data_IF_106657462325
#
_entry.id   IF_106657462325
#
_cell.length_a   1.000
_cell.length_b   1.000
_cell.length_c   1.000
_cell.angle_alpha   90.00
_cell.angle_beta   90.00
_cell.angle_gamma   90.00
#
_symmetry.space_group_name_H-M   'P 1'
#
loop_
_entity.id
_entity.type
_entity.pdbx_description
1 polymer ?
#
# COMPACT_ATOMS: atom_id res chain seq x y z
N UNK A 1 -26.40 7.96 0.93
CA UNK A 1 -27.48 7.93 0.44
C UNK A 1 -28.53 6.78 -0.19
N UNK A 2 -27.56 6.45 -1.00
CA UNK A 2 -28.12 5.17 -1.94
C UNK A 2 -28.22 3.82 -0.65
N UNK A 3 -27.56 3.52 -0.23
CA UNK A 3 -27.41 2.62 1.00
C UNK A 3 -28.72 2.89 1.57
N UNK A 4 -29.27 3.93 1.92
CA UNK A 4 -30.18 4.08 2.89
C UNK A 4 -31.54 4.33 2.47
N UNK A 5 -31.35 4.57 1.22
CA UNK A 5 -32.89 4.34 0.30
C UNK A 5 -33.12 2.85 -0.13
N UNK A 6 -31.84 1.94 -0.61
CA UNK A 6 -32.42 0.75 -1.13
C UNK A 6 -32.49 -0.43 0.01
N UNK A 7 -31.66 -0.20 0.93
CA UNK A 7 -31.23 -1.10 1.79
C UNK A 7 -30.18 -1.80 1.65
N UNK A 8 -29.81 -2.06 0.68
CA UNK A 8 -28.69 -2.74 -0.32
C UNK A 8 -27.08 -2.56 0.66
N UNK A 9 -26.86 -3.38 1.08
CA UNK A 9 -24.99 -3.42 1.10
C UNK A 9 -24.52 -3.05 0.37
N UNK A 10 -23.42 -2.17 0.78
CA UNK A 10 -22.02 -1.53 -0.09
C UNK A 10 -20.98 -1.65 0.90
N UNK A 11 -19.48 -2.24 0.03
CA UNK A 11 -18.68 -2.36 0.79
C UNK A 11 -17.30 -2.03 -0.50
N UNK A 12 -16.65 -0.86 -0.06
CA UNK A 12 -15.74 -0.20 -0.35
C UNK A 12 -14.69 -1.59 -0.32
N UNK A 13 -13.95 -2.21 -1.33
CA UNK A 13 -12.68 -3.44 -0.85
C UNK A 13 -11.79 -2.36 -1.15
N UNK A 14 -11.11 -1.75 -0.21
CA UNK A 14 -9.39 -1.68 0.09
C UNK A 14 -8.43 -2.95 0.06
N UNK A 15 -7.79 -2.96 -0.81
CA UNK A 15 -6.92 -4.53 -0.29
C UNK A 15 -5.94 -4.43 0.63
N UNK A 16 -5.35 -3.62 0.41
CA UNK A 16 -3.44 -3.09 0.98
C UNK A 16 -3.63 -3.56 2.45
N UNK A 17 -4.99 -2.83 2.91
CA UNK A 17 -4.74 -3.40 3.92
C UNK A 17 -5.67 -4.43 4.56
N UNK A 18 -5.90 -5.60 4.03
CA UNK A 18 -5.60 -6.77 4.41
C UNK A 18 -4.50 -7.80 3.88
N UNK A 19 -3.44 -6.66 3.29
CA UNK A 19 -2.60 -7.51 2.77
C UNK A 19 -1.91 -8.10 4.14
N UNK A 20 -0.81 -9.58 3.77
CA UNK A 20 0.23 -10.05 5.05
C UNK A 20 1.07 -9.01 5.82
N UNK A 21 1.70 -8.72 4.74
CA UNK A 21 2.51 -7.55 5.18
C UNK A 21 2.22 -6.18 5.94
N UNK A 22 0.92 -5.89 5.77
CA UNK A 22 0.60 -4.70 6.38
C UNK A 22 -0.40 -5.22 7.80
N UNK A 23 -0.85 -6.55 7.84
CA UNK A 23 -1.14 -7.17 8.88
C UNK A 23 -0.31 -7.36 9.84
N UNK A 24 0.60 -7.68 9.57
CA UNK A 24 2.24 -8.06 10.04
C UNK A 24 2.87 -6.96 10.88
N UNK A 25 2.66 -5.33 10.05
CA UNK A 25 3.42 -4.60 10.99
C UNK A 25 2.21 -4.08 11.49
N UNK A 26 0.70 -4.68 11.40
CA UNK A 26 -0.77 -3.65 12.28
C UNK A 26 -0.32 -4.36 14.15
N UNK A 27 0.36 -5.31 13.56
CA UNK A 27 0.54 -6.43 14.58
C UNK A 27 1.51 -6.19 15.57
N UNK A 28 2.81 -5.99 15.03
CA UNK A 28 4.11 -4.89 15.55
C UNK A 28 3.58 -4.10 16.09
N UNK A 29 2.88 -3.01 15.29
CA UNK A 29 2.43 -1.65 16.43
C UNK A 29 1.25 -2.00 17.50
N UNK A 30 0.55 -2.75 17.58
CA UNK A 30 -0.40 -2.83 18.09
C UNK A 30 0.03 -3.35 19.15
N UNK A 31 1.01 -4.53 19.49
CA UNK A 31 1.89 -5.28 20.70
C UNK A 31 2.74 -3.81 20.73
N UNK A 32 3.18 -2.50 20.55
CA UNK A 32 4.45 -1.76 21.14
C UNK A 32 5.56 -2.08 20.67
N UNK A 33 5.76 -3.16 19.61
CA UNK A 33 7.09 -3.38 19.16
C UNK A 33 7.93 -2.37 18.28
N UNK A 34 6.99 -2.04 17.30
CA UNK A 34 7.51 -0.68 16.39
C UNK A 34 7.99 0.68 17.63
N UNK A 35 7.87 0.83 19.10
CA UNK A 35 7.69 1.86 20.00
C UNK A 35 6.55 3.15 18.81
N UNK A 36 7.58 4.24 19.41
CA UNK A 36 6.50 5.95 18.91
C UNK A 36 6.90 5.54 17.50
N UNK A 37 6.19 5.75 16.68
CA UNK A 37 5.89 5.66 15.32
C UNK A 37 6.15 7.08 15.16
N UNK A 38 7.54 7.24 13.91
CA UNK A 38 7.84 8.53 13.87
C UNK A 38 8.17 8.93 12.38
N UNK A 39 7.46 8.31 11.33
CA UNK A 39 7.11 8.41 9.98
C UNK A 39 6.63 6.96 9.34
N UNK A 40 5.78 7.52 8.32
CA UNK A 40 5.36 6.49 7.22
C UNK A 40 5.30 6.81 5.67
N UNK A 41 5.45 5.86 4.98
CA UNK A 41 6.12 6.41 3.27
C UNK A 41 4.94 5.17 3.02
N UNK A 42 4.56 5.87 1.77
CA UNK A 42 3.98 4.48 1.35
C UNK A 42 4.51 4.98 -0.62
N UNK A 43 3.79 3.99 -1.43
CA UNK A 43 4.19 3.83 -2.51
C UNK A 43 3.31 3.10 -3.55
N UNK A 44 2.56 3.06 -4.91
CA UNK A 44 1.94 2.56 -5.57
C UNK A 44 2.50 2.87 -7.15
N UNK A 45 3.68 2.37 -7.70
CA UNK A 45 4.09 2.28 -8.48
C UNK A 45 3.26 1.59 -9.53
N UNK A 46 2.65 1.74 -10.65
CA UNK A 46 1.37 0.91 -11.62
C UNK A 46 1.72 1.65 -12.72
N UNK A 47 2.75 0.69 -13.74
CA UNK A 47 2.24 0.74 -15.43
C UNK A 47 0.87 0.34 -15.88
N UNK A 48 -0.15 1.38 -16.25
CA UNK A 48 -1.23 0.49 -16.88
C UNK A 48 -1.56 0.86 -18.60
N UNK A 49 0.12 0.93 -19.29
CA UNK A 49 0.14 0.77 -20.61
C UNK A 49 -0.23 -0.98 -20.96
N UNK A 50 -1.11 -0.32 -22.08
CA UNK A 50 -2.32 -1.95 -22.09
C UNK A 50 -3.04 -2.05 -21.58
N UNK A 51 -3.89 -1.56 -20.53
CA UNK A 51 -4.82 -1.72 -19.82
C UNK A 51 -6.01 -1.16 -20.10
N UNK A 52 -7.11 -1.59 -20.16
CA UNK A 52 -8.77 -0.83 -20.60
C UNK A 52 -8.42 0.72 -20.56
N UNK A 53 -9.06 1.27 -21.91
CA UNK A 53 -8.68 2.83 -21.69
C UNK A 53 -9.69 3.58 -21.38
N UNK A 54 -10.40 3.35 -20.29
CA UNK A 54 -11.07 3.93 -18.85
C UNK A 54 -9.57 4.59 -17.97
N UNK A 55 -8.99 3.58 -17.73
CA UNK A 55 -7.85 4.18 -16.93
C UNK A 55 -6.85 5.09 -17.74
N UNK A 56 -6.57 5.74 -19.38
CA UNK A 56 -5.79 6.74 -19.50
C UNK A 56 -6.55 8.12 -19.09
N UNK A 57 -8.03 8.14 -18.99
CA UNK A 57 -8.36 9.37 -18.12
C UNK A 57 -7.86 9.95 -16.72
N UNK A 58 -7.51 8.49 -15.76
CA UNK A 58 -7.08 8.96 -14.33
C UNK A 58 -5.72 9.67 -14.29
N UNK A 59 -5.99 10.38 -13.51
CA UNK A 59 -4.33 10.92 -12.42
C UNK A 59 -3.92 10.34 -11.55
N UNK A 60 -2.73 9.96 -10.98
CA UNK A 60 -2.20 9.34 -10.38
C UNK A 60 -3.08 9.37 -9.13
N UNK A 61 -3.48 10.65 -8.47
CA UNK A 61 -3.87 10.74 -7.00
C UNK A 61 -5.26 10.17 -7.12
N UNK A 62 -5.99 10.21 -8.18
CA UNK A 62 -7.14 9.49 -7.97
C UNK A 62 -7.04 8.13 -7.86
N UNK A 63 -6.49 7.61 -7.91
CA UNK A 63 -6.21 6.01 -7.90
C UNK A 63 -5.12 5.79 -6.39
N UNK A 64 -5.41 6.73 -4.93
CA UNK A 64 -4.04 6.45 -4.66
C UNK A 64 -4.90 5.67 -3.25
N UNK A 65 -5.84 5.05 -3.11
CA UNK A 65 -6.47 4.12 -1.88
C UNK A 65 -5.94 3.19 -1.62
N UNK A 66 -4.75 2.60 -2.07
CA UNK A 66 -4.07 1.60 -2.17
C UNK A 66 -2.69 2.57 -1.15
N UNK A 67 -2.11 3.76 -1.05
CA UNK A 67 -1.29 4.34 -0.22
C UNK A 67 -1.73 5.05 0.61
N UNK A 68 -2.84 5.76 0.16
CA UNK A 68 -3.60 6.61 1.62
C UNK A 68 -4.06 5.60 2.40
N UNK A 69 -4.80 4.79 2.22
CA UNK A 69 -5.60 3.55 3.49
C UNK A 69 -4.37 2.88 4.38
N UNK A 70 -3.51 2.46 4.06
CA UNK A 70 -2.39 1.81 4.61
C UNK A 70 -2.37 2.88 5.63
N UNK A 71 -1.69 4.08 5.44
CA UNK A 71 -1.46 4.89 6.27
C UNK A 71 -1.88 5.29 7.55
N UNK A 72 -2.97 5.68 7.14
CA UNK A 72 -4.67 6.64 8.01
C UNK A 72 -4.35 5.13 8.60
N UNK A 73 -5.05 3.39 8.19
CA UNK A 73 -5.47 2.37 8.62
C UNK A 73 -4.36 1.94 9.73
N UNK A 74 -3.03 2.47 9.87
CA UNK A 74 -1.88 1.95 10.56
C UNK A 74 -2.02 2.54 11.85
N UNK A 75 -3.24 4.24 12.65
CA UNK A 75 -2.82 4.67 13.14
C UNK A 75 -4.66 4.46 13.47
N UNK A 76 -5.20 4.19 12.64
CA UNK A 76 -6.97 4.96 12.74
C UNK A 76 -7.47 5.88 12.63
N UNK A 77 -6.47 6.65 12.05
CA UNK A 77 -6.29 8.20 11.88
C UNK A 77 -7.02 8.92 10.46
N UNK A 78 -7.36 9.83 10.47
CA UNK A 78 -7.79 10.79 9.66
C UNK A 78 -6.51 11.60 9.01
N UNK A 79 -7.24 12.74 8.20
CA UNK A 79 -5.72 13.37 7.22
C UNK A 79 -6.28 15.01 7.65
N UNK A 80 -5.34 15.64 8.68
CA UNK A 80 -5.89 16.82 9.02
C UNK A 80 -5.40 17.83 7.72
N UNK A 81 -4.36 17.23 7.27
CA UNK A 81 -3.70 18.68 6.16
C UNK A 81 -3.24 17.84 5.03
N UNK A 82 -3.03 18.12 3.63
CA UNK A 82 -2.60 17.25 2.17
C UNK A 82 -2.11 18.75 1.12
N UNK A 83 -0.76 18.18 1.39
CA UNK A 83 0.23 19.08 0.21
C UNK A 83 0.57 18.03 -0.86
N UNK A 84 0.16 18.49 -1.84
CA UNK A 84 0.44 17.30 -3.07
C UNK A 84 1.14 18.34 -4.26
N UNK A 85 2.54 17.11 -4.74
CA UNK A 85 3.04 17.80 -5.75
C UNK A 85 3.34 17.30 -7.26
N UNK A 86 2.74 17.37 -8.51
CA UNK A 86 3.33 16.72 -9.22
C UNK A 86 4.79 16.73 -9.97
N UNK A 87 5.11 16.02 -10.59
CA UNK A 87 6.51 15.62 -11.09
C UNK A 87 6.87 15.18 -12.47
N UNK A 88 7.55 15.51 -13.10
CA UNK A 88 7.78 14.74 -14.40
C UNK A 88 7.22 15.04 -16.07
N UNK A 89 6.88 14.43 -16.54
CA UNK A 89 5.71 15.00 -17.66
C UNK A 89 5.07 13.68 -18.25
N UNK A 90 3.68 13.70 -17.94
CA UNK A 90 3.39 12.38 -19.20
C UNK A 90 3.44 12.53 -20.64
N UNK A 91 3.36 11.54 -21.37
CA UNK A 91 3.19 11.54 -22.87
C UNK A 91 1.64 12.41 -23.20
N UNK A 92 2.03 12.96 -24.34
CA UNK A 92 0.85 14.05 -24.64
C UNK A 92 -0.94 13.53 -24.83
N UNK A 93 -0.44 12.35 -25.12
CA UNK A 93 -2.27 11.46 -25.27
C UNK A 93 -2.43 11.44 -24.19
N UNK A 94 -1.70 10.71 -23.04
CA UNK A 94 -2.60 10.54 -21.79
C UNK A 94 -3.01 11.99 -20.85
N UNK A 95 -1.65 13.01 -21.27
CA UNK A 95 -1.83 14.27 -20.59
C UNK A 95 -3.39 15.14 -21.22
N UNK A 96 -3.86 15.05 -22.25
CA UNK A 96 -5.22 14.99 -23.20
C UNK A 96 -5.82 14.30 -22.30
N UNK A 97 -5.92 12.77 -22.41
CA UNK A 97 -7.11 12.45 -21.79
C UNK A 97 -7.21 12.25 -20.26
N UNK A 98 -6.29 12.79 -19.58
CA UNK A 98 -6.58 12.87 -18.69
C UNK A 98 -6.86 13.92 -17.43
N UNK A 99 -6.37 15.15 -18.28
CA UNK A 99 -6.33 16.40 -17.76
C UNK A 99 -4.94 16.75 -17.56
N UNK A 100 -4.17 15.91 -17.02
CA UNK A 100 -2.81 16.04 -16.25
C UNK A 100 -1.73 15.76 -16.69
N UNK A 101 -0.50 16.49 -16.33
CA UNK A 101 0.29 16.69 -17.12
C UNK A 101 1.34 15.74 -16.62
N UNK A 102 1.22 15.50 -15.53
CA UNK A 102 2.13 14.62 -14.62
C UNK A 102 2.64 13.74 -14.13
N UNK A 103 4.11 13.11 -14.64
CA UNK A 103 4.16 11.48 -14.74
C UNK A 103 3.41 10.59 -13.46
N UNK A 104 4.22 11.70 -12.41
CA UNK A 104 3.96 11.06 -11.38
C UNK A 104 3.46 12.42 -9.96
N UNK A 105 2.80 11.43 -9.04
CA UNK A 105 2.22 12.48 -7.73
C UNK A 105 2.89 12.05 -6.56
N UNK A 106 2.83 13.36 -5.99
CA UNK A 106 3.54 12.59 -4.74
C UNK A 106 2.56 14.00 -3.28
N UNK A 107 2.49 13.27 -2.27
CA UNK A 107 1.88 13.79 -1.23
C UNK A 107 2.41 13.98 0.43
N UNK A 108 2.47 14.98 0.78
CA UNK A 108 2.55 14.43 2.13
C UNK A 108 1.06 14.93 3.18
N UNK A 109 0.89 14.18 3.71
CA UNK A 109 -0.47 13.96 4.81
C UNK A 109 0.14 14.39 6.15
N UNK A 110 -0.36 15.18 7.20
CA UNK A 110 -0.67 15.55 8.39
C UNK A 110 -1.64 14.68 8.73
N UNK A 111 -1.20 13.74 9.87
CA UNK A 111 -2.22 12.68 10.62
C UNK A 111 -2.99 13.61 11.48
N UNK A 112 -3.91 13.66 11.51
CA UNK A 112 -5.03 14.57 12.34
C UNK A 112 -4.39 14.01 14.37
N UNK A 113 -4.63 15.02 15.17
CA UNK A 113 -4.43 15.06 16.35
C UNK A 113 -3.52 13.92 17.17
N UNK A 114 -2.13 14.23 15.88
CA UNK A 114 -0.97 13.60 15.66
C UNK A 114 0.21 14.22 15.33
N UNK A 115 1.57 13.71 16.01
CA UNK A 115 2.86 14.68 15.81
C UNK A 115 3.12 13.72 14.59
N UNK A 116 2.49 12.67 14.07
CA UNK A 116 2.81 11.81 12.64
C UNK A 116 2.49 12.25 11.22
N UNK A 117 3.24 12.15 10.75
CA UNK A 117 2.87 12.46 8.64
C UNK A 117 3.55 11.15 7.84
N UNK A 118 2.88 11.28 6.65
CA UNK A 118 2.82 10.07 5.91
C UNK A 118 3.53 11.16 4.87
N UNK A 119 4.28 10.43 4.03
CA UNK A 119 4.48 10.70 2.64
C UNK A 119 3.81 9.63 1.66
N UNK A 120 3.25 9.89 0.83
CA UNK A 120 3.01 9.06 0.00
C UNK A 120 3.04 9.63 -1.98
N UNK A 121 3.40 8.69 -2.76
CA UNK A 121 3.48 8.84 -4.24
C UNK A 121 3.37 8.05 -5.50
N UNK A 122 2.68 8.09 -6.05
CA UNK A 122 2.35 7.30 -7.25
C UNK A 122 2.38 7.76 -8.61
N UNK A 123 2.48 6.85 -9.57
CA UNK A 123 2.31 7.08 -11.24
C UNK A 123 1.58 6.09 -11.76
N UNK A 124 1.28 6.28 -13.41
CA UNK A 124 0.35 5.05 -13.87
C UNK A 124 0.79 5.12 -14.95
N UNK A 125 1.98 5.63 -15.61
CA UNK A 125 2.47 5.87 -17.34
C UNK A 125 3.40 6.04 -17.12
N UNK A 126 4.31 6.08 -18.26
CA UNK A 126 5.52 6.58 -18.58
C UNK A 126 6.40 7.15 -17.07
N UNK A 127 6.82 5.72 -16.14
CA UNK A 127 8.01 5.16 -15.61
C UNK A 127 8.33 4.15 -15.47
N UNK A 128 9.91 3.87 -15.71
CA UNK A 128 10.27 2.63 -15.38
C UNK A 128 10.40 1.76 -14.13
N UNK A 129 9.57 1.63 -13.67
CA UNK A 129 9.43 0.82 -12.19
C UNK A 129 8.77 -0.46 -12.55
N UNK A 130 8.84 -1.54 -12.02
CA UNK A 130 8.39 -2.37 -11.58
C UNK A 130 6.82 -2.63 -10.81
N UNK A 131 5.96 -3.15 -10.95
CA UNK A 131 4.55 -2.91 -9.91
C UNK A 131 5.03 -2.97 -8.26
N UNK A 132 4.59 -2.14 -7.69
CA UNK A 132 4.92 -1.92 -6.34
C UNK A 132 3.38 -1.44 -5.17
N UNK A 133 2.78 -2.13 -4.46
CA UNK A 133 2.04 -1.55 -3.18
C UNK A 133 3.08 -1.64 -2.02
N UNK A 134 2.89 -0.26 -1.31
CA UNK A 134 3.53 -0.75 0.14
C UNK A 134 3.14 0.39 0.94
N UNK A 135 3.78 0.34 2.25
CA UNK A 135 3.84 1.29 3.47
C UNK A 135 5.09 0.61 4.21
N UNK A 136 6.07 1.80 4.33
CA UNK A 136 7.39 1.75 4.80
C UNK A 136 6.70 2.08 6.30
N UNK A 137 7.53 1.44 7.58
CA UNK A 137 6.48 2.20 8.86
C UNK A 137 8.12 2.70 9.30
N UNK A 138 8.25 3.68 10.07
CA UNK A 138 9.90 3.70 11.05
C UNK A 138 9.08 4.06 12.33
N UNK A 139 9.34 3.29 13.35
CA UNK A 139 9.63 3.24 14.49
C UNK A 139 10.46 3.23 15.94
N UNK A 140 10.36 3.80 16.42
CA UNK A 140 11.65 4.22 17.26
C UNK A 140 12.18 3.13 18.06
N UNK A 141 11.93 1.75 17.95
CA UNK A 141 12.41 0.84 18.05
C UNK A 141 12.61 -0.38 16.93
N UNK A 142 11.80 -0.68 16.31
CA UNK A 142 11.81 -1.09 14.66
C UNK A 142 10.84 -0.69 13.70
N UNK A 143 11.62 -1.08 12.80
CA UNK A 143 11.05 0.00 11.23
C UNK A 143 10.79 -1.59 10.22
N UNK A 144 10.09 -1.24 9.58
CA UNK A 144 9.54 -2.09 8.19
C UNK A 144 9.46 -1.35 7.30
N UNK A 145 10.70 -2.17 5.86
CA UNK A 145 10.42 -1.64 4.81
C UNK A 145 9.85 -2.80 3.70
N UNK A 146 9.03 -2.48 3.14
CA UNK A 146 8.45 -3.21 2.04
C UNK A 146 9.37 -3.27 1.33
N UNK A 147 9.15 -4.88 0.61
CA UNK A 147 10.11 -5.86 -0.46
C UNK A 147 10.48 -4.43 -1.48
N UNK A 148 11.42 -3.86 -2.52
CA UNK A 148 11.31 -3.17 -2.89
C UNK A 148 11.19 -3.92 -4.47
N UNK A 149 11.21 -5.30 -4.72
CA UNK A 149 11.20 -6.06 -5.61
C UNK A 149 10.68 -7.08 -5.50
N UNK A 150 9.32 -7.47 -6.69
CA UNK A 150 8.31 -8.77 -6.20
C UNK A 150 9.45 -9.77 -5.96
N UNK A 151 8.56 -10.81 -4.74
CA UNK A 151 9.41 -12.07 -4.26
C UNK A 151 10.60 -11.82 -3.70
N UNK A 152 11.10 -10.81 -3.36
CA UNK A 152 12.17 -10.54 -2.23
C UNK A 152 11.80 -10.26 -1.01
N UNK A 153 12.51 -10.55 0.03
CA UNK A 153 11.58 -10.86 1.90
C UNK A 153 11.78 -9.25 2.21
N UNK A 154 10.67 -8.40 2.67
CA UNK A 154 10.88 -7.39 3.35
C UNK A 154 11.55 -7.20 4.59
N UNK A 155 11.87 -6.17 4.79
CA UNK A 155 13.03 -5.73 6.00
C UNK A 155 12.83 -5.12 7.01
N UNK A 156 12.95 -6.45 8.23
CA UNK A 156 13.00 -5.22 9.56
C UNK A 156 14.10 -4.91 10.31
N UNK A 157 13.75 -3.83 10.53
CA UNK A 157 14.95 -3.31 11.63
C UNK A 157 14.95 -3.07 13.33
N UNK A 158 15.79 -3.40 13.59
CA UNK A 158 16.30 -3.67 14.94
C UNK A 158 16.95 -2.54 15.58
N UNK A 159 16.16 -1.56 16.15
CA UNK A 159 17.45 -0.13 16.89
C UNK A 159 18.08 -1.04 18.34
N UNK A 160 19.56 -1.40 18.31
CA UNK A 160 20.09 -1.64 19.08
C UNK A 160 21.33 -0.32 19.16
N UNK A 161 21.18 -0.31 20.58
CA UNK A 161 22.32 0.86 20.94
C UNK A 161 23.40 0.26 21.90
N UNK A 162 24.38 0.55 21.78
CA UNK A 162 25.25 1.71 21.00
C UNK A 162 25.85 0.84 19.57
N UNK A 163 25.30 -0.45 19.37
CA UNK A 163 25.98 -1.22 18.53
C UNK A 163 25.20 -1.33 17.14
N UNK A 164 25.51 -1.34 16.25
CA UNK A 164 25.53 -1.12 14.54
C UNK A 164 23.86 -1.65 14.37
N UNK A 165 23.16 -1.32 13.50
CA UNK A 165 21.81 -1.78 13.45
C UNK A 165 21.66 -3.31 12.66
N UNK A 166 21.18 -4.14 12.63
CA UNK A 166 21.50 -5.63 11.52
C UNK A 166 19.64 -5.55 11.25
N UNK A 167 19.95 -5.27 9.99
CA UNK A 167 18.50 -5.66 9.12
C UNK A 167 18.05 -6.92 9.20
N UNK A 168 17.08 -7.45 9.46
CA UNK A 168 16.25 -8.88 9.53
C UNK A 168 15.92 -9.31 7.99
N UNK A 169 15.96 -9.93 7.44
CA UNK A 169 14.41 -10.49 6.36
C UNK A 169 13.53 -11.05 6.91
N UNK A 170 12.23 -10.63 6.55
CA UNK A 170 10.87 -11.33 7.61
C UNK A 170 10.18 -11.84 6.54
N UNK A 171 10.06 -13.51 6.89
CA UNK A 171 9.05 -14.28 7.03
C UNK A 171 7.80 -13.84 7.57
N UNK A 172 6.73 -13.25 6.66
CA UNK A 172 5.38 -12.76 6.85
C UNK A 172 4.41 -14.35 6.99
N UNK A 173 3.81 -13.98 7.86
CA UNK A 173 2.58 -15.22 7.94
C UNK A 173 1.75 -15.03 7.42
N UNK A 174 1.07 -16.09 7.07
CA UNK A 174 -0.03 -16.04 5.96
C UNK A 174 -1.22 -15.71 6.50
N UNK A 175 -1.34 -15.65 7.80
CA UNK A 175 -2.75 -14.97 8.84
C UNK A 175 -4.34 -15.80 8.38
N UNK A 176 -4.24 -16.91 7.72
CA UNK A 176 -4.98 -17.83 7.71
C UNK A 176 -6.08 -17.68 8.86
N UNK A 177 -5.46 -17.76 9.72
CA UNK A 177 -5.94 -17.88 11.00
C UNK A 177 -7.57 -17.21 11.13
N UNK A 178 -7.52 -16.14 10.91
CA UNK A 178 -8.53 -14.69 10.79
C UNK A 178 -9.67 -14.57 9.99
N UNK A 179 -8.88 -16.08 8.99
CA UNK A 179 -10.47 -16.46 7.65
C UNK A 179 -11.04 -17.31 8.52
N UNK A 180 -12.47 -17.15 8.08
CA UNK A 180 -13.36 -18.26 8.15
C UNK A 180 -13.07 -19.69 7.81
N UNK A 181 -13.00 -20.86 8.50
CA UNK A 181 -12.28 -22.33 8.25
C UNK A 181 -12.54 -22.12 6.75
N UNK A 182 -14.06 -22.44 5.79
CA UNK A 182 -14.33 -22.64 4.72
C UNK A 182 -13.29 -22.32 3.46
N UNK A 183 -12.61 -20.58 3.88
CA UNK A 183 -11.94 -19.93 3.14
C UNK A 183 -10.16 -19.87 3.14
N UNK A 184 -9.79 -20.17 4.35
CA UNK A 184 -8.77 -20.53 4.80
C UNK A 184 -7.83 -21.05 4.02
N UNK A 185 -8.27 -22.11 3.03
CA UNK A 185 -7.06 -22.55 1.81
C UNK A 185 -7.39 -21.84 0.39
N UNK A 186 -7.87 -20.77 0.40
CA UNK A 186 -7.45 -19.64 -0.83
C UNK A 186 -6.44 -18.89 -0.31
N UNK A 187 -5.96 -18.69 1.34
CA UNK A 187 -4.59 -17.78 1.59
C UNK A 187 -3.53 -18.79 0.94
N UNK A 188 -3.50 -19.75 0.72
CA UNK A 188 -2.83 -20.80 0.29
C UNK A 188 -2.24 -20.80 -0.98
N UNK A 189 -0.75 -20.71 -1.74
CA UNK A 189 -0.47 -20.48 -3.08
C UNK A 189 -1.17 -22.27 -3.56
N UNK A 190 -2.02 -22.03 -5.10
CA UNK A 190 -2.48 -23.07 -5.36
C UNK A 190 -1.26 -23.39 -7.06
N UNK A 191 -0.80 -24.60 -6.90
CA UNK A 191 0.25 -25.08 -7.27
C UNK A 191 -0.31 -25.81 -8.82
N UNK A 192 -1.78 -25.58 -8.81
CA UNK A 192 -2.18 -26.01 -10.11
C UNK A 192 -2.19 -25.46 -11.24
N UNK A 193 -1.63 -24.67 -12.13
CA UNK A 193 -1.11 -24.75 -13.06
C UNK A 193 -2.99 -24.88 -14.08
N UNK A 194 -3.64 -25.53 -14.06
CA UNK A 194 -4.62 -25.64 -14.86
C UNK A 194 -6.14 -24.96 -14.01
N UNK A 195 -5.58 -23.94 -12.97
CA UNK A 195 -6.38 -23.06 -12.04
C UNK A 195 -5.94 -21.74 -11.93
N UNK A 196 -6.47 -20.72 -13.33
CA UNK A 196 -6.46 -19.45 -12.69
C UNK A 196 -7.00 -18.87 -11.72
N UNK A 197 -6.56 -19.96 -10.78
CA UNK A 197 -6.82 -19.14 -8.76
C UNK A 197 -5.85 -17.54 -8.88
N UNK A 198 -6.20 -17.00 -8.11
CA UNK A 198 -5.19 -15.21 -8.37
C UNK A 198 -4.24 -16.34 -7.63
N UNK A 199 -2.69 -15.66 -8.16
CA UNK A 199 -1.42 -15.83 -7.56
C UNK A 199 -1.32 -14.80 -6.52
N UNK A 200 -1.74 -15.27 -5.22
CA UNK A 200 -1.05 -14.47 -4.00
C UNK A 200 0.40 -14.28 -4.01
N UNK A 201 0.32 -12.64 -3.96
CA UNK A 201 1.86 -11.99 -3.95
C UNK A 201 2.21 -10.84 -5.10
N UNK A 202 1.16 -10.93 -6.01
CA UNK A 202 1.23 -10.14 -7.35
C UNK A 202 0.05 -9.00 -7.18
N UNK A 203 -0.01 -8.09 -6.57
CA UNK A 203 -0.92 -6.92 -6.75
C UNK A 203 -2.42 -7.27 -6.50
N UNK A 204 -3.90 -7.30 -6.15
CA UNK A 204 -4.53 -7.14 -5.61
C UNK A 204 -4.99 -8.11 -5.01
N UNK A 205 -4.34 -9.24 -4.66
CA UNK A 205 -4.40 -10.54 -3.96
C UNK A 205 -4.00 -10.56 -2.78
N UNK A 206 -4.81 -10.08 -2.25
CA UNK A 206 -4.00 -10.10 -0.95
C UNK A 206 -4.99 -11.54 0.64
#
# INVERSE_FOLDING_TARGET
KAVEETGLKYMMAETVVYSREFLYIKELYDNGELGKLQYLAASHPQDMDGWPSYWEEMIPMHYATHVVSPCLGMVDGLAEYVSCFGSGTVRDDIAQKSGNKFAVESCHIKIQDSDLSAHIWRFLYDVARQYRESIDVYGSKKSFEWTLVEGEPSILHVAKRPEAEIPEKVEIPDFAHLLPEPIQKFTQSIEDADHLSFVQGGGHGG
#
